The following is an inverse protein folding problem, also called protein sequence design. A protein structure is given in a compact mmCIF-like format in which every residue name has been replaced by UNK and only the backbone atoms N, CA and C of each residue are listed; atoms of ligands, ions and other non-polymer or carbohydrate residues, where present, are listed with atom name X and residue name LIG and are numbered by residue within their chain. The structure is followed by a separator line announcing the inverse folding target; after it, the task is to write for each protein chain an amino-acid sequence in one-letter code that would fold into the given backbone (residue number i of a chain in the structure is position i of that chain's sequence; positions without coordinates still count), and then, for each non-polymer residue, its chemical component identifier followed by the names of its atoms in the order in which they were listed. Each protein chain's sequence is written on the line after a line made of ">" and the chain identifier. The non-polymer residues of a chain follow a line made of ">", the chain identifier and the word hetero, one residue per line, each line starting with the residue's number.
data_IF_662605062294
#
_entry.id   IF_662605062294
#
_cell.length_a   1.000
_cell.length_b   1.000
_cell.length_c   1.000
_cell.angle_alpha   90.00
_cell.angle_beta   90.00
_cell.angle_gamma   90.00
#
_symmetry.space_group_name_H-M   'P 1'
#
loop_
_entity.id
_entity.type
_entity.pdbx_description
1 polymer ?
#
# COMPACT_ATOMS: atom_id res chain seq x y z
N UNK A 1 -5.99 4.62 -10.93
CA UNK A 1 -5.04 4.79 -10.72
C UNK A 1 -5.22 3.88 -9.10
N UNK A 2 -4.06 2.88 -8.69
CA UNK A 2 -4.68 2.30 -7.54
C UNK A 2 -3.39 3.14 -6.62
N UNK A 3 -3.93 3.64 -5.44
CA UNK A 3 -2.71 4.05 -5.06
C UNK A 3 -2.07 4.03 -4.00
N UNK A 4 -1.24 3.18 -4.10
CA UNK A 4 -0.06 2.55 -2.89
C UNK A 4 0.31 3.79 -1.91
N UNK A 5 0.47 4.71 -2.29
CA UNK A 5 1.07 5.86 -1.81
C UNK A 5 -0.15 6.28 -0.72
N UNK A 6 -1.59 5.99 -0.94
CA UNK A 6 -2.50 6.03 -0.12
C UNK A 6 -2.23 4.90 1.20
N UNK A 7 -2.32 3.41 0.35
CA UNK A 7 -2.10 2.60 1.75
C UNK A 7 -0.79 2.91 2.30
N UNK A 8 0.10 3.55 2.12
CA UNK A 8 1.29 4.24 2.68
C UNK A 8 1.00 4.78 3.77
N UNK A 9 0.24 5.71 3.47
CA UNK A 9 0.18 6.71 4.57
C UNK A 9 -0.59 6.21 5.54
N UNK A 10 -2.25 5.53 5.07
CA UNK A 10 -2.84 5.07 6.04
C UNK A 10 -1.44 4.09 7.20
N UNK A 11 -0.62 3.21 6.34
CA UNK A 11 -0.10 2.70 7.86
C UNK A 11 0.58 3.19 8.24
N UNK A 12 1.15 4.87 7.79
CA UNK A 12 2.17 5.75 9.00
C UNK A 12 1.17 6.23 10.00
N UNK A 13 -0.34 6.87 9.23
CA UNK A 13 -1.44 7.61 10.36
C UNK A 13 -1.54 6.27 11.41
N UNK A 14 -2.12 4.93 11.17
CA UNK A 14 -2.12 4.22 12.51
C UNK A 14 -0.92 4.09 13.20
N UNK A 15 0.13 4.05 13.24
CA UNK A 15 1.53 3.61 13.63
C UNK A 15 1.69 4.96 14.97
N UNK A 16 1.23 6.05 13.72
CA UNK A 16 1.44 7.63 14.75
C UNK A 16 0.03 7.46 15.65
N UNK A 17 -0.48 6.92 15.95
CA UNK A 17 -2.07 7.16 16.37
C UNK A 17 -1.83 5.82 17.31
N UNK A 18 -1.05 4.60 17.28
CA UNK A 18 -0.95 3.85 18.56
C UNK A 18 0.23 4.01 19.12
N UNK A 19 1.07 4.99 18.63
CA UNK A 19 2.21 5.74 19.82
C UNK A 19 1.69 6.83 20.50
N UNK A 20 0.26 7.72 20.37
CA UNK A 20 -0.17 8.83 20.71
C UNK A 20 -0.95 8.17 21.80
N UNK A 21 -1.49 6.57 21.89
CA UNK A 21 -2.35 5.98 22.59
C UNK A 21 -1.91 5.08 23.98
N UNK A 22 -2.67 5.59 24.91
CA UNK A 22 -2.41 5.54 26.45
C UNK A 22 -3.10 4.08 26.71
N UNK A 23 -4.32 4.02 26.02
CA UNK A 23 -5.41 3.11 26.46
C UNK A 23 -4.54 1.76 25.73
N UNK A 24 -4.36 0.23 26.18
CA UNK A 24 -3.68 -0.80 25.36
C UNK A 24 -4.46 -1.19 24.66
N UNK A 25 -5.80 -1.33 24.91
CA UNK A 25 -6.96 -1.56 23.69
C UNK A 25 -6.83 -1.38 22.33
N UNK A 26 -7.21 0.32 22.50
CA UNK A 26 -7.23 1.03 21.11
C UNK A 26 -5.45 1.36 20.83
N UNK A 27 -4.38 1.18 20.89
CA UNK A 27 -3.13 0.81 20.86
C UNK A 27 -3.08 -0.63 19.97
N UNK A 28 -3.57 -1.74 20.71
CA UNK A 28 -3.12 -2.30 19.64
C UNK A 28 -4.75 -2.78 18.35
N UNK A 29 -5.83 -1.67 18.65
CA UNK A 29 -6.41 -2.03 17.34
C UNK A 29 -5.84 -1.06 16.87
N UNK A 30 -5.19 -0.09 17.20
CA UNK A 30 -4.33 1.00 16.03
C UNK A 30 -3.30 -0.17 15.07
N UNK A 31 -2.66 -1.17 16.00
CA UNK A 31 -1.50 -1.67 15.05
C UNK A 31 -2.35 -2.79 14.51
N UNK A 32 -3.32 -3.12 14.43
CA UNK A 32 -3.88 -4.23 13.92
C UNK A 32 -4.36 -3.23 12.48
N UNK A 33 -5.12 -2.69 12.39
CA UNK A 33 -5.15 -1.52 11.24
C UNK A 33 -3.80 -0.98 10.60
N UNK A 34 -2.54 -0.48 11.44
CA UNK A 34 -1.71 -0.46 10.80
C UNK A 34 -0.97 -1.58 9.79
N UNK A 35 -1.31 -3.09 10.25
CA UNK A 35 -1.08 -3.84 9.47
C UNK A 35 -2.00 -4.36 8.88
N UNK A 36 -3.19 -4.56 8.69
CA UNK A 36 -4.37 -4.47 7.49
C UNK A 36 -3.74 -3.45 6.15
N UNK A 37 -3.22 -2.57 6.84
CA UNK A 37 -2.95 -1.65 5.37
C UNK A 37 -1.47 -1.90 5.01
N UNK A 38 -0.75 -2.41 6.05
CA UNK A 38 0.80 -2.52 5.23
C UNK A 38 0.89 -4.22 4.16
N UNK A 39 -0.37 -5.17 4.68
CA UNK A 39 -0.55 -6.50 3.95
C UNK A 39 -1.14 -5.93 2.52
N UNK A 40 -1.93 -5.53 2.52
CA UNK A 40 -2.52 -4.66 1.43
C UNK A 40 -2.21 -4.00 0.43
N UNK A 41 -0.64 -3.08 0.94
CA UNK A 41 0.55 -2.65 0.14
C UNK A 41 1.31 -3.69 -0.18
N UNK A 42 1.81 -4.78 0.20
CA UNK A 42 2.13 -5.93 0.10
C UNK A 42 1.46 -6.68 -1.04
N UNK A 43 0.75 -6.97 -0.89
CA UNK A 43 -0.67 -7.90 -2.28
C UNK A 43 -0.15 -6.65 -3.34
N UNK A 44 0.58 -5.56 -3.54
CA UNK A 44 -0.61 -4.57 -4.19
C UNK A 44 0.78 -4.68 -5.26
N UNK A 45 2.32 -4.22 -4.25
CA UNK A 45 3.51 -4.21 -5.05
C UNK A 45 3.26 -5.47 -5.28
N UNK A 46 3.59 -6.67 -4.58
CA UNK A 46 3.97 -7.55 -5.35
C UNK A 46 3.29 -7.75 -6.66
N UNK A 47 2.04 -7.84 -7.26
CA UNK A 47 1.38 -7.44 -8.53
C UNK A 47 2.33 -6.56 -9.33
N UNK A 48 2.98 -5.42 -8.75
CA UNK A 48 3.09 -4.63 -9.84
C UNK A 48 4.60 -5.11 -10.16
N UNK A 49 5.46 -5.76 -9.25
CA UNK A 49 6.37 -6.88 -9.69
C UNK A 49 6.93 -8.00 -10.45
N UNK A 50 5.54 -8.94 -10.28
CA UNK A 50 5.31 -9.55 -11.69
C UNK A 50 3.87 -9.08 -12.52
N UNK A 51 4.00 -8.08 -12.45
CA UNK A 51 3.68 -7.30 -13.95
C UNK A 51 4.38 -7.28 -14.87
N UNK A 52 3.38 -8.08 -16.23
CA UNK A 52 4.41 -7.93 -17.73
C UNK A 52 4.80 -6.56 -17.86
N UNK A 53 5.97 -6.58 -18.46
CA UNK A 53 6.87 -5.37 -19.27
C UNK A 53 5.65 -5.04 -19.98
N UNK A 54 5.00 -5.14 -20.53
CA UNK A 54 4.00 -4.86 -21.46
C UNK A 54 3.07 -3.94 -21.18
N UNK A 55 2.56 -4.14 -19.56
CA UNK A 55 1.45 -3.77 -19.30
C UNK A 55 2.23 -2.42 -18.72
N UNK A 56 3.17 -2.85 -17.69
CA UNK A 56 4.15 -1.86 -16.99
C UNK A 56 4.80 -0.64 -17.83
N UNK A 57 5.35 -0.88 -19.07
CA UNK A 57 5.98 0.34 -20.35
C UNK A 57 4.85 0.91 -21.16
N UNK A 58 3.50 0.49 -20.94
CA UNK A 58 2.88 0.33 -22.26
C UNK A 58 3.14 0.17 -23.29
N UNK A 59 2.50 -0.23 -24.45
CA UNK A 59 2.91 -0.61 -25.72
C UNK A 59 3.07 0.51 -26.92
N UNK A 60 4.83 0.57 -26.53
CA UNK A 60 5.76 1.64 -27.39
C UNK A 60 6.32 1.07 -28.53
N UNK A 61 5.60 0.57 -28.93
CA UNK A 61 5.97 -0.11 -30.34
C UNK A 61 4.88 -0.27 -31.39
N UNK A 62 3.98 1.02 -31.36
CA UNK A 62 3.25 0.86 -32.42
C UNK A 62 3.56 2.42 -33.06
N UNK A 63 4.53 2.67 -33.24
CA UNK A 63 5.36 3.76 -34.61
C UNK A 63 4.14 3.26 -35.72
N UNK A 64 3.04 3.97 -35.97
CA UNK A 64 2.04 4.12 -37.02
C UNK A 64 3.19 4.28 -38.63
N UNK A 65 3.31 3.63 -39.57
CA UNK A 65 3.27 2.96 -40.75
C UNK A 65 4.51 4.27 -41.24
#
# INVERSE_FOLDING_TARGET
>A
MFNCIMLAKNVVYFVEKAYAERNIDLFRQNIKEALFYLRHLEEKLEKIINMPEEELLGDSGKTEK
#
